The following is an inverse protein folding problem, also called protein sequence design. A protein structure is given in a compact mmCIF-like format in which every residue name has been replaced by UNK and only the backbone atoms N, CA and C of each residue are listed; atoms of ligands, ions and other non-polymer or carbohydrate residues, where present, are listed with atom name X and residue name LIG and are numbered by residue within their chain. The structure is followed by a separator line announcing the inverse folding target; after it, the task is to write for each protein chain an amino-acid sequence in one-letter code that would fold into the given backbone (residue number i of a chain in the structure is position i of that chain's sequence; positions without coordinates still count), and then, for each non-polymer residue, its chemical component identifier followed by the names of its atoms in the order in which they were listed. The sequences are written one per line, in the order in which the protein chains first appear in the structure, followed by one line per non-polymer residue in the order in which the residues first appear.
data_IF_715530539255
#
_entry.id   IF_715530539255
#
_cell.length_a   1.000
_cell.length_b   1.000
_cell.length_c   1.000
_cell.angle_alpha   90.00
_cell.angle_beta   90.00
_cell.angle_gamma   90.00
#
_symmetry.space_group_name_H-M   'P 1'
#
loop_
_entity.id
_entity.type
_entity.pdbx_description
1 polymer ?
#
# COMPACT_ATOMS: atom_id res chain seq x y z
N UNK A 1 -6.21 -7.77 23.87
CA UNK A 1 -7.68 -7.67 23.11
C UNK A 1 -6.75 -8.69 21.59
N UNK A 2 -7.38 -9.81 21.26
CA UNK A 2 -6.97 -10.31 19.96
C UNK A 2 -7.82 -9.67 18.93
N UNK A 3 -6.77 -8.96 17.65
CA UNK A 3 -7.40 -8.25 16.62
C UNK A 3 -7.95 -9.62 16.04
N UNK A 4 -9.53 -9.04 15.18
CA UNK A 4 -10.44 -10.17 14.51
C UNK A 4 -10.34 -9.70 12.94
N UNK A 5 -10.66 -10.66 12.47
CA UNK A 5 -10.30 -10.12 10.84
C UNK A 5 -11.77 -8.91 10.45
N UNK A 6 -13.07 -9.25 11.45
CA UNK A 6 -14.18 -8.36 11.25
C UNK A 6 -13.99 -6.97 11.53
N UNK A 7 -13.31 -7.00 12.68
CA UNK A 7 -12.87 -5.19 13.34
C UNK A 7 -11.69 -4.74 12.25
N UNK A 8 -10.48 -5.52 11.98
CA UNK A 8 -9.53 -4.90 11.46
C UNK A 8 -10.29 -5.07 9.78
N UNK A 9 -11.15 -5.59 9.02
CA UNK A 9 -11.98 -5.03 7.43
C UNK A 9 -12.13 -4.30 7.73
N UNK A 10 -13.28 -3.63 9.46
CA UNK A 10 -14.07 -2.42 9.20
C UNK A 10 -12.92 -0.84 9.35
N UNK A 11 -11.89 -1.09 10.37
CA UNK A 11 -10.86 -0.59 10.95
C UNK A 11 -10.26 0.36 9.31
N UNK A 12 -9.95 -0.81 8.63
CA UNK A 12 -9.55 -1.00 7.21
C UNK A 12 -10.18 -0.21 6.03
N UNK A 13 -11.31 -0.01 6.14
CA UNK A 13 -12.37 -0.14 5.21
C UNK A 13 -12.37 1.65 5.50
N UNK A 14 -12.86 2.30 6.65
CA UNK A 14 -12.53 3.21 6.99
C UNK A 14 -11.52 4.40 6.97
N UNK A 15 -10.38 3.52 7.18
CA UNK A 15 -8.99 4.50 6.60
C UNK A 15 -8.90 4.79 5.27
N UNK A 16 -8.73 3.95 4.17
CA UNK A 16 -9.20 3.76 3.15
C UNK A 16 -9.45 4.32 2.64
N UNK A 17 -11.19 4.64 3.09
CA UNK A 17 -12.23 5.46 2.25
C UNK A 17 -11.75 7.14 2.77
N UNK A 18 -11.44 7.36 3.84
CA UNK A 18 -10.87 8.44 3.77
C UNK A 18 -9.66 9.20 3.04
N UNK A 19 -8.57 8.06 3.08
CA UNK A 19 -7.65 8.27 1.49
C UNK A 19 -8.28 8.16 0.29
N UNK A 20 -9.39 7.64 -0.34
CA UNK A 20 -9.54 7.69 -1.36
C UNK A 20 -10.21 9.14 -1.42
N UNK A 21 -11.05 9.44 -0.84
CA UNK A 21 -11.96 11.02 -0.74
C UNK A 21 -11.08 12.00 -0.86
N UNK A 22 -9.74 11.63 -0.80
CA UNK A 22 -8.88 13.10 -0.59
C UNK A 22 -7.90 12.74 -1.97
N UNK A 23 -7.57 11.69 -2.10
CA UNK A 23 -6.36 11.26 -3.59
C UNK A 23 -7.23 11.84 -5.05
N UNK A 24 -8.74 11.62 -4.72
CA UNK A 24 -9.36 11.73 -6.18
C UNK A 24 -8.49 10.74 -7.06
N UNK A 25 -8.68 9.44 -6.93
CA UNK A 25 -7.62 8.59 -7.91
C UNK A 25 -9.26 8.44 -8.81
N UNK A 26 -8.36 7.92 -10.29
CA UNK A 26 -8.41 7.48 -11.30
C UNK A 26 -8.65 6.06 -11.96
N UNK A 27 -9.53 5.26 -12.85
CA UNK A 27 -9.07 3.94 -13.15
C UNK A 27 -7.86 3.88 -13.79
N UNK A 28 -7.01 2.95 -13.33
CA UNK A 28 -5.74 3.40 -13.76
C UNK A 28 -4.64 3.51 -13.14
N UNK A 29 -5.27 4.21 -11.73
CA UNK A 29 -4.29 4.76 -11.19
C UNK A 29 -3.66 3.70 -10.38
N UNK A 30 -2.40 4.24 -9.77
CA UNK A 30 -1.78 2.88 -8.18
C UNK A 30 -1.76 3.27 -7.30
N UNK A 31 -2.39 2.96 -6.41
CA UNK A 31 -2.61 2.63 -4.91
C UNK A 31 -1.38 1.99 -4.41
N UNK A 32 -0.40 2.70 -3.38
CA UNK A 32 0.25 1.72 -2.93
C UNK A 32 0.51 1.07 -1.17
N UNK A 33 0.39 0.08 -1.15
CA UNK A 33 0.84 -0.52 0.62
C UNK A 33 2.05 -0.50 0.64
N UNK A 34 2.71 0.19 1.96
CA UNK A 34 3.37 -0.23 2.93
C UNK A 34 2.45 -0.82 4.80
N UNK A 35 3.32 -2.17 4.75
CA UNK A 35 2.48 -3.28 5.53
C UNK A 35 3.60 -3.59 6.49
N UNK A 36 4.04 -3.55 7.84
CA UNK A 36 4.16 -4.62 8.77
C UNK A 36 3.16 -5.12 9.31
N UNK A 37 2.98 -6.53 9.58
CA UNK A 37 2.03 -7.30 10.11
C UNK A 37 2.23 -7.55 11.51
N UNK A 38 3.44 -7.92 11.75
CA UNK A 38 3.88 -7.47 13.42
C UNK A 38 3.64 -6.77 14.14
N UNK A 39 3.52 -5.39 13.77
CA UNK A 39 2.45 -4.51 14.54
C UNK A 39 1.73 -3.81 14.56
N UNK A 40 0.55 -4.16 13.80
CA UNK A 40 -0.63 -4.70 13.33
C UNK A 40 -1.46 -5.53 14.63
N UNK A 41 -0.62 -6.52 15.18
CA UNK A 41 -1.05 -7.69 16.48
C UNK A 41 -0.14 -7.15 17.36
N UNK A 42 0.61 -6.44 17.68
CA UNK A 42 1.05 -5.40 18.56
C UNK A 42 2.83 -6.04 19.06
N UNK A 43 2.92 -6.64 18.12
CA UNK A 43 4.85 -7.77 18.21
C UNK A 43 5.82 -6.45 17.86
N UNK A 44 6.79 -6.23 18.16
CA UNK A 44 7.54 -5.22 17.78
C UNK A 44 8.15 -5.64 16.06
N UNK A 45 8.17 -4.58 15.43
CA UNK A 45 9.24 -4.73 13.55
C UNK A 45 10.05 -5.78 13.51
N UNK A 46 10.04 -7.02 12.58
CA UNK A 46 10.62 -8.28 12.47
C UNK A 46 10.43 -9.48 13.58
N UNK A 47 9.61 -9.35 14.53
CA UNK A 47 9.09 -10.22 15.19
C UNK A 47 7.92 -10.78 15.55
N UNK A 48 6.88 -12.11 15.10
CA UNK A 48 6.26 -12.80 14.47
C UNK A 48 5.32 -12.49 13.36
N UNK A 49 5.42 -12.09 12.19
CA UNK A 49 4.89 -11.71 11.64
C UNK A 49 3.32 -12.45 11.30
N UNK A 50 2.67 -12.35 10.93
CA UNK A 50 0.94 -12.24 10.96
C UNK A 50 0.82 -12.77 9.26
N UNK A 51 0.69 -14.24 8.63
CA UNK A 51 0.33 -14.27 7.84
C UNK A 51 -1.30 -14.20 7.29
N UNK A 52 -2.06 -14.65 8.63
CA UNK A 52 -3.29 -14.23 8.24
C UNK A 52 -3.79 -12.57 8.15
N UNK A 53 -3.16 -11.70 9.02
CA UNK A 53 -3.26 -11.02 8.92
C UNK A 53 -3.17 -9.86 7.17
N UNK A 54 -2.27 -10.87 7.35
CA UNK A 54 -1.68 -9.95 5.90
C UNK A 54 -2.57 -10.72 4.84
N UNK A 55 -3.22 -11.33 4.66
CA UNK A 55 -4.65 -12.20 4.08
C UNK A 55 -5.32 -11.35 4.02
N UNK A 56 -5.78 -10.57 5.72
CA UNK A 56 -7.11 -9.94 5.40
C UNK A 56 -7.33 -8.53 4.91
N UNK A 57 -5.87 -8.34 5.38
CA UNK A 57 -4.79 -6.75 4.95
C UNK A 57 -5.32 -6.28 3.30
N UNK A 58 -4.54 -7.57 2.22
CA UNK A 58 -4.93 -7.14 0.75
C UNK A 58 -6.24 -7.86 0.97
N UNK A 59 -6.67 -8.63 0.98
CA UNK A 59 -8.08 -9.04 0.43
C UNK A 59 -9.40 -7.74 0.31
N UNK A 60 -9.36 -6.81 2.01
CA UNK A 60 -9.83 -5.92 2.15
C UNK A 60 -9.59 -4.66 1.22
N UNK A 61 -8.20 -4.72 0.98
CA UNK A 61 -8.04 -3.64 -0.36
C UNK A 61 -8.15 -3.66 -1.83
N UNK A 62 -7.99 -5.15 -2.01
CA UNK A 62 -8.77 -5.22 -3.16
C UNK A 62 -10.24 -5.04 -3.27
N UNK A 63 -10.89 -6.05 -2.50
CA UNK A 63 -12.39 -5.81 -2.48
C UNK A 63 -13.14 -3.75 -2.72
N UNK A 64 -11.95 -3.05 -1.78
CA UNK A 64 -12.12 -1.59 -2.52
C UNK A 64 -11.66 -1.10 -3.57
N UNK A 65 -10.40 -1.68 -3.96
CA UNK A 65 -9.49 -0.84 -5.00
C UNK A 65 -10.34 -1.98 -6.38
N UNK A 66 -10.58 -2.84 -6.61
CA UNK A 66 -11.01 -3.60 -7.40
C UNK A 66 -11.89 -2.79 -8.42
N UNK A 67 -13.44 -2.79 -7.45
CA UNK A 67 -14.55 -2.34 -8.11
C UNK A 67 -14.27 -0.45 -8.86
N UNK A 68 -13.17 -0.08 -8.51
CA UNK A 68 -12.92 1.82 -8.51
C UNK A 68 -11.69 1.58 -10.15
N UNK A 69 -11.58 0.23 -10.36
CA UNK A 69 -10.01 -0.39 -10.85
C UNK A 69 -8.99 0.76 -11.26
N UNK A 70 -8.70 0.65 -9.68
CA UNK A 70 -7.77 0.58 -9.42
C UNK A 70 -6.57 -0.36 -8.97
N UNK A 71 -5.23 0.01 -9.48
CA UNK A 71 -4.40 -1.02 -9.30
C UNK A 71 -3.68 -1.04 -7.68
N UNK A 72 -3.34 -2.13 -6.93
CA UNK A 72 -2.95 -2.15 -5.75
C UNK A 72 -1.35 -2.70 -5.92
N UNK A 73 -0.33 -1.83 -5.47
CA UNK A 73 1.23 -2.05 -5.09
C UNK A 73 1.52 -2.49 -4.10
N UNK A 74 1.87 -3.28 -3.76
CA UNK A 74 2.48 -3.83 -2.14
C UNK A 74 4.20 -3.89 -2.09
N UNK A 75 4.58 -3.12 -1.17
CA UNK A 75 5.81 -3.14 -0.93
C UNK A 75 6.08 -4.15 -0.15
N UNK A 76 7.57 -4.84 -0.56
CA UNK A 76 8.34 -6.07 0.05
C UNK A 76 8.82 -5.31 1.13
N UNK A 77 9.75 -6.22 2.31
CA UNK A 77 10.45 -5.13 3.20
C UNK A 77 11.83 -4.79 2.80
N UNK A 78 12.17 -4.84 3.36
CA UNK A 78 13.96 -3.99 2.86
C UNK A 78 14.92 -5.03 2.74
N UNK A 79 14.57 -6.16 2.76
CA UNK A 79 15.24 -7.22 2.48
C UNK A 79 15.31 -7.88 1.09
N UNK A 80 13.90 -7.33 0.00
CA UNK A 80 13.80 -7.35 -1.22
C UNK A 80 13.69 -5.87 -1.45
N UNK A 81 14.56 -5.38 -0.87
CA UNK A 81 14.80 -3.94 -1.51
C UNK A 81 13.86 -3.01 -1.77
N UNK A 82 12.79 -3.23 -0.82
CA UNK A 82 11.34 -2.96 -1.04
C UNK A 82 10.73 -2.88 -2.83
N UNK A 83 11.43 -3.82 -3.28
CA UNK A 83 10.57 -3.96 -4.57
C UNK A 83 8.65 -4.36 -4.41
N UNK A 84 7.97 -4.61 -4.91
CA UNK A 84 6.76 -4.51 -5.33
C UNK A 84 5.93 -5.50 -5.98
N UNK A 85 5.06 -6.20 -5.24
CA UNK A 85 4.14 -6.89 -5.61
C UNK A 85 2.98 -6.19 -6.70
N UNK A 86 2.87 -6.58 -8.33
CA UNK A 86 1.52 -5.78 -8.73
C UNK A 86 1.46 -7.21 -9.56
N UNK A 87 -0.05 -6.55 -10.65
CA UNK A 87 -0.58 -7.68 -11.52
C UNK A 87 0.55 -7.10 -12.84
N UNK A 88 1.07 -8.45 -13.54
CA UNK A 88 1.52 -8.57 -14.40
C UNK A 88 0.90 -7.01 -15.61
N UNK A 89 -0.01 -7.27 -15.66
CA UNK A 89 -0.64 -6.33 -16.39
C UNK A 89 -0.64 -5.06 -15.93
N UNK A 90 -0.12 -4.78 -15.00
CA UNK A 90 -0.12 -3.64 -13.98
C UNK A 90 1.18 -2.62 -14.82
N UNK A 91 2.23 -3.97 -14.82
CA UNK A 91 3.37 -3.65 -14.66
C UNK A 91 4.08 -3.19 -15.86
N UNK A 92 3.30 -3.86 -17.16
CA UNK A 92 3.27 -3.89 -18.16
C UNK A 92 3.00 -2.80 -18.78
N UNK A 93 1.33 -2.38 -18.47
CA UNK A 93 1.01 -1.38 -18.88
C UNK A 93 1.92 0.06 -18.31
N UNK A 94 2.20 0.30 -17.19
CA UNK A 94 2.91 1.71 -16.86
C UNK A 94 4.90 1.48 -16.68
N UNK A 95 4.94 0.38 -17.07
CA UNK A 95 6.66 0.08 -17.66
C UNK A 95 7.21 -0.04 -16.79
N UNK A 96 7.09 -0.30 -15.80
CA UNK A 96 8.01 -0.75 -14.43
C UNK A 96 8.69 -2.52 -14.92
N UNK A 97 9.97 -2.27 -14.49
CA UNK A 97 11.04 -2.76 -14.32
C UNK A 97 10.68 -4.05 -13.39
N UNK A 98 10.47 -5.47 -13.93
CA UNK A 98 10.23 -5.94 -13.64
C UNK A 98 11.70 -7.36 -13.08
N UNK A 99 11.12 -7.81 -11.85
CA UNK A 99 12.76 -8.67 -11.18
C UNK A 99 11.96 -9.71 -10.38
N UNK A 100 12.72 -10.72 -10.81
CA UNK A 100 12.55 -12.11 -10.13
C UNK A 100 13.02 -12.27 -8.33
N UNK A 101 11.94 -12.49 -8.23
CA UNK A 101 11.93 -13.02 -6.62
C UNK A 101 10.69 -13.35 -6.29
N UNK A 102 10.48 -14.75 -5.60
CA UNK A 102 8.91 -15.11 -4.99
C UNK A 102 9.40 -14.64 -3.70
N UNK A 103 8.26 -13.79 -2.87
CA UNK A 103 8.25 -12.50 -1.52
C UNK A 103 8.51 -14.27 -0.82
N UNK A 104 8.70 -14.16 0.39
CA UNK A 104 8.56 -15.03 1.90
C UNK A 104 8.23 -14.40 3.23
N UNK A 105 7.76 -15.05 4.07
CA UNK A 105 7.25 -14.52 5.21
C UNK A 105 8.88 -13.54 6.05
N UNK A 106 9.94 -14.70 5.51
CA UNK A 106 11.12 -14.17 6.72
C UNK A 106 12.02 -12.73 5.52
N UNK A 107 11.41 -13.34 4.45
CA UNK A 107 12.08 -11.89 3.21
C UNK A 107 11.21 -12.01 2.20
N UNK A 108 10.30 -10.61 2.69
CA UNK A 108 9.19 -9.55 1.69
C UNK A 108 8.44 -9.30 2.90
N UNK A 109 8.02 -9.80 3.73
CA UNK A 109 6.83 -10.13 4.54
C UNK A 109 5.44 -10.02 4.07
N UNK A 110 4.57 -10.49 5.15
CA UNK A 110 3.32 -11.13 5.03
C UNK A 110 2.39 -10.24 4.35
N UNK A 111 2.37 -9.14 4.23
CA UNK A 111 1.43 -8.39 3.04
C UNK A 111 1.47 -8.91 1.34
N UNK A 112 3.19 -8.35 0.96
CA UNK A 112 4.20 -9.33 -0.10
C UNK A 112 3.66 -10.53 0.01
N UNK A 113 3.93 -11.17 0.56
CA UNK A 113 3.67 -12.65 0.28
C UNK A 113 2.00 -12.80 -0.20
N UNK A 114 1.21 -12.37 0.86
CA UNK A 114 -0.43 -12.27 0.57
C UNK A 114 -0.62 -11.77 -0.61
N UNK A 115 -0.28 -10.49 -1.28
CA UNK A 115 -0.13 -10.37 -2.56
C UNK A 115 -0.07 -11.11 -3.63
N UNK A 116 0.97 -11.59 -3.66
CA UNK A 116 1.62 -12.73 -4.77
C UNK A 116 0.82 -14.00 -4.54
N UNK A 117 -0.22 -14.29 -3.56
CA UNK A 117 -1.13 -15.28 -3.66
C UNK A 117 -2.09 -14.94 -3.97
N UNK A 118 -2.77 -13.57 -3.66
CA UNK A 118 -3.90 -13.26 -4.19
C UNK A 118 -3.92 -12.67 -5.58
N UNK A 119 -3.04 -11.87 -6.16
CA UNK A 119 -2.85 -11.70 -7.44
C UNK A 119 -3.48 -12.86 -8.79
N UNK A 120 -3.76 -12.33 -9.50
CA UNK A 120 -3.97 -13.08 -10.45
C UNK A 120 -2.97 -13.67 -11.55
N UNK A 121 -2.12 -13.06 -11.70
CA UNK A 121 -0.86 -13.23 -12.63
C UNK A 121 0.71 -11.94 -11.77
N UNK A 122 0.84 -12.32 -10.71
CA UNK A 122 1.66 -11.52 -9.68
C UNK A 122 3.15 -11.49 -10.57
N UNK A 123 3.50 -10.39 -10.36
CA UNK A 123 4.78 -9.71 -10.60
C UNK A 123 5.31 -9.00 -9.34
N UNK A 124 6.84 -9.30 -9.23
CA UNK A 124 7.74 -8.13 -8.31
C UNK A 124 8.48 -7.49 -9.36
N UNK A 125 8.63 -5.89 -8.92
CA UNK A 125 8.67 -4.69 -9.56
C UNK A 125 9.99 -4.12 -8.54
N UNK A 126 11.22 -3.48 -9.68
CA UNK A 126 12.09 -2.82 -8.72
C UNK A 126 11.51 -1.67 -8.20
N UNK A 127 10.96 -1.09 -9.11
CA UNK A 127 10.29 0.82 -8.40
C UNK A 127 8.98 1.17 -9.09
N UNK A 128 8.04 1.74 -8.39
CA UNK A 128 6.93 2.05 -8.98
C UNK A 128 6.73 3.85 -8.42
N UNK A 129 5.88 4.00 -9.45
CA UNK A 129 5.56 5.67 -9.48
C UNK A 129 3.81 5.50 -8.75
N UNK A 130 3.55 5.79 -8.06
CA UNK A 130 1.59 5.93 -7.25
C UNK A 130 1.48 6.92 -7.21
N UNK A 131 -0.14 7.04 -7.17
CA UNK A 131 -1.26 7.60 -7.12
C UNK A 131 -1.35 9.09 -5.26
N UNK A 132 -1.43 7.34 -5.19
CA UNK A 132 -1.42 7.45 -3.41
C UNK A 132 -0.88 6.27 -3.01
N UNK A 133 -0.72 6.01 -1.56
CA UNK A 133 -0.64 5.24 -0.79
C UNK A 133 -1.40 5.54 0.64
N UNK A 134 -0.94 3.92 1.52
CA UNK A 134 -1.56 4.25 3.33
C UNK A 134 -0.22 3.12 3.56
N UNK A 135 0.72 3.83 4.63
CA UNK A 135 1.40 3.15 5.09
C UNK A 135 1.28 2.71 6.82
N UNK A 136 0.82 1.71 6.92
CA UNK A 136 0.63 0.68 8.37
C UNK A 136 2.05 -0.05 8.54
N UNK A 137 2.21 0.73 9.94
CA UNK A 137 3.51 0.39 10.91
C UNK A 137 4.68 1.15 10.70
N UNK A 138 4.47 2.28 9.61
CA UNK A 138 5.58 3.23 9.58
C UNK A 138 6.96 2.36 8.92
N UNK A 139 6.52 1.69 7.73
CA UNK A 139 7.66 0.90 6.59
C UNK A 139 7.49 2.05 5.80
N UNK A 140 7.47 3.07 5.70
CA UNK A 140 7.60 4.12 5.02
C UNK A 140 7.44 3.82 3.07
N UNK A 141 6.51 4.36 2.67
CA UNK A 141 6.36 4.33 1.41
C UNK A 141 6.78 5.76 0.40
N UNK A 142 7.40 6.85 1.19
CA UNK A 142 7.17 8.00 0.35
C UNK A 142 8.14 7.86 -0.77
N UNK A 143 8.90 7.04 -0.96
CA UNK A 143 9.94 6.54 -2.56
C UNK A 143 8.71 6.12 -3.94
N UNK A 144 7.56 5.67 -3.11
CA UNK A 144 7.01 5.13 -4.06
C UNK A 144 5.84 6.42 -4.52
N UNK A 145 5.63 7.34 -3.83
CA UNK A 145 4.30 8.04 -4.62
C UNK A 145 5.05 9.40 -5.32
N UNK A 146 4.33 9.47 -6.08
CA UNK A 146 4.32 10.50 -7.34
C UNK A 146 4.57 12.06 -6.27
N UNK A 147 5.67 12.66 -6.79
CA UNK A 147 5.88 14.10 -6.42
C UNK A 147 5.09 15.04 -7.10
N UNK A 148 4.75 16.24 -6.63
CA UNK A 148 4.29 16.74 -4.89
C UNK A 148 3.73 15.35 -3.68
N UNK A 149 4.06 15.03 -2.82
CA UNK A 149 3.06 14.51 -1.59
C UNK A 149 2.36 15.33 -1.06
N UNK A 150 1.25 14.94 -0.59
CA UNK A 150 0.89 15.69 0.32
C UNK A 150 0.33 14.42 0.94
N UNK A 151 0.41 14.57 2.58
CA UNK A 151 -0.10 14.13 3.72
C UNK A 151 -1.67 13.63 3.37
N UNK A 152 -2.46 12.87 3.60
CA UNK A 152 -3.61 12.53 4.23
C UNK A 152 -4.04 12.13 5.62
N UNK A 153 -5.18 12.54 6.43
CA UNK A 153 -5.01 12.10 7.91
C UNK A 153 -6.28 12.04 7.93
N UNK A 154 -6.10 10.46 8.10
CA UNK A 154 -7.24 9.58 8.22
C UNK A 154 -8.02 9.85 9.77
N UNK A 155 -9.41 9.40 9.85
CA UNK A 155 -9.98 9.44 11.16
C UNK A 155 -9.17 8.52 11.89
N UNK A 156 -9.09 7.46 11.99
CA UNK A 156 -8.61 5.95 12.73
C UNK A 156 -7.06 6.55 11.93
N UNK A 157 -5.99 6.46 13.12
CA UNK A 157 -4.72 6.72 13.00
C UNK A 157 -3.88 5.58 13.37
N UNK A 158 -4.59 4.44 13.58
CA UNK A 158 -4.06 2.94 13.86
C UNK A 158 -5.00 1.91 13.36
N UNK A 159 -4.27 0.88 12.64
CA UNK A 159 -4.85 -0.47 11.93
C UNK A 159 -4.31 -1.35 13.50
N UNK A 160 -4.95 -2.16 14.10
CA UNK A 160 -4.78 -2.18 15.63
C UNK A 160 -4.17 -1.69 16.51
N UNK A 161 -2.65 -2.10 16.25
CA UNK A 161 -1.69 -1.26 17.08
C UNK A 161 -0.49 -0.54 16.12
N UNK A 162 -0.78 -0.90 14.64
CA UNK A 162 0.15 -0.45 14.02
C UNK A 162 -0.21 1.37 13.61
N UNK A 163 0.64 2.07 14.06
CA UNK A 163 0.35 3.38 13.25
C UNK A 163 0.15 3.54 11.93
N UNK A 164 -0.90 4.17 11.48
CA UNK A 164 -1.09 4.39 10.14
C UNK A 164 -0.89 6.52 9.50
N UNK A 165 0.29 6.01 8.30
CA UNK A 165 0.23 7.42 7.92
C UNK A 165 -0.21 6.71 6.19
N UNK A 166 -0.80 8.46 5.47
CA UNK A 166 -1.13 7.93 4.01
C UNK A 166 -0.08 9.37 3.23
N UNK A 167 -0.72 8.97 2.13
CA UNK A 167 0.06 9.89 1.26
C UNK A 167 -0.89 10.17 0.05
N UNK A 168 -1.35 11.03 -0.48
CA UNK A 168 -1.34 11.35 -1.93
C UNK A 168 -0.77 12.41 -2.89
N UNK A 169 -0.63 12.31 -4.38
CA UNK A 169 -0.03 12.93 -5.08
C UNK A 169 -0.88 14.38 -5.60
N UNK A 170 0.26 15.36 -5.96
CA UNK A 170 -0.59 16.35 -6.68
C UNK A 170 0.51 17.19 -7.38
N UNK A 171 -0.45 17.77 -8.38
CA UNK A 171 0.60 18.56 -9.69
C UNK A 171 0.99 19.39 -8.67
N UNK A 172 2.56 20.04 -9.11
CA UNK A 172 3.06 21.13 -8.91
C UNK A 172 2.63 22.56 -9.15
N UNK A 173 2.48 23.16 -7.97
CA UNK A 173 1.97 24.40 -8.60
C UNK A 173 3.65 25.16 -9.32
N UNK A 174 3.45 25.50 -10.79
CA UNK A 174 4.29 26.30 -11.28
C UNK A 174 3.95 27.49 -12.01
N UNK A 175 4.88 28.55 -11.50
CA UNK A 175 4.46 30.17 -12.21
C UNK A 175 5.51 30.95 -11.67
N UNK A 176 5.57 32.53 -12.47
CA UNK A 176 6.27 33.43 -11.61
C UNK A 176 5.30 34.09 -10.85
N UNK A 177 5.46 35.25 -10.56
CA UNK A 177 4.76 36.11 -9.45
C UNK A 177 3.54 36.71 -10.12
N UNK A 178 3.01 36.07 -11.66
CA UNK A 178 1.77 37.18 -11.88
C UNK A 178 1.11 35.39 -12.30
N UNK A 179 1.27 34.28 -11.77
CA UNK A 179 0.01 33.28 -11.47
C UNK A 179 -0.55 33.24 -10.86
N UNK A 180 -2.01 32.33 -11.41
CA UNK A 180 -3.31 32.56 -10.39
C UNK A 180 -3.03 30.74 -10.58
N UNK A 181 -3.75 30.07 -9.74
CA UNK A 181 -4.19 29.00 -9.20
C UNK A 181 -5.84 28.34 -8.91
#
# INVERSE_FOLDING_TARGET
MKLSEKELKVQLTEIVNDVLAEAHLKKGDLFVLGCSTSEVVGGHIGKNSSAEVGQWIIRTLKELLDPKEIALAVQGCEHLNRALVVERTVAEAKKFEIVSVIPALHAGGACSVAAFEQFNDPVEVEHVIGQAGIDIGDTSIGMHIKHVQVPVRPRLKTLGQAHVTALRSRPKYIGGPRANY
#
